data_IF_649426457699
#
_entry.id   IF_649426457699
#
_cell.length_a   1.000
_cell.length_b   1.000
_cell.length_c   1.000
_cell.angle_alpha   90.00
_cell.angle_beta   90.00
_cell.angle_gamma   90.00
#
_symmetry.space_group_name_H-M   'P 1'
#
loop_
_entity.id
_entity.type
_entity.pdbx_description
1 polymer ?
#
# COMPACT_ATOMS: atom_id res chain seq x y z
N UNK A 1 -44.55 -73.40 8.96
CA UNK A 1 -43.74 -72.39 8.11
C UNK A 1 -44.77 -71.17 7.87
N UNK A 2 -44.48 -70.60 8.69
CA UNK A 2 -45.13 -69.24 8.81
C UNK A 2 -44.49 -68.22 7.57
N UNK A 3 -45.01 -67.04 6.76
CA UNK A 3 -44.66 -66.13 5.61
C UNK A 3 -43.66 -65.27 6.25
N UNK A 4 -42.60 -64.28 5.57
CA UNK A 4 -41.78 -63.49 6.01
C UNK A 4 -42.28 -61.98 6.29
N UNK A 5 -41.91 -61.51 6.54
CA UNK A 5 -42.35 -59.89 7.05
C UNK A 5 -42.57 -58.53 6.17
N UNK A 6 -43.18 -57.17 6.39
CA UNK A 6 -43.53 -56.05 5.64
C UNK A 6 -42.29 -55.24 5.97
N UNK A 7 -42.02 -54.60 5.21
CA UNK A 7 -41.21 -54.02 5.08
C UNK A 7 -41.18 -52.43 5.52
N UNK A 8 -40.37 -51.67 6.50
CA UNK A 8 -40.27 -49.81 6.91
C UNK A 8 -39.22 -49.54 6.04
N UNK A 9 -39.67 -48.94 5.27
CA UNK A 9 -38.08 -48.08 4.92
C UNK A 9 -38.43 -46.61 5.69
N UNK A 10 -36.87 -46.04 6.16
CA UNK A 10 -37.04 -45.71 7.04
C UNK A 10 -35.58 -44.32 5.55
N UNK A 11 -36.29 -43.18 5.39
CA UNK A 11 -35.62 -42.52 4.44
C UNK A 11 -34.84 -41.34 5.51
N UNK A 12 -33.37 -41.75 5.29
CA UNK A 12 -32.42 -40.68 5.82
C UNK A 12 -31.95 -39.71 5.46
N UNK A 13 -32.16 -38.54 6.22
CA UNK A 13 -32.22 -36.91 5.69
C UNK A 13 -30.74 -36.44 6.07
N UNK A 14 -29.76 -36.66 4.85
CA UNK A 14 -28.48 -36.54 5.24
C UNK A 14 -28.49 -34.56 5.44
N UNK A 15 -27.54 -34.37 6.63
CA UNK A 15 -27.45 -32.64 6.86
C UNK A 15 -26.14 -32.70 6.70
N UNK A 16 -26.13 -31.76 5.36
CA UNK A 16 -24.31 -31.72 5.18
C UNK A 16 -24.17 -30.33 5.87
N UNK A 17 -23.37 -30.93 6.51
CA UNK A 17 -22.99 -30.02 7.91
C UNK A 17 -21.65 -29.03 6.87
N UNK A 18 -21.67 -27.80 6.22
CA UNK A 18 -20.41 -27.81 5.69
C UNK A 18 -19.57 -26.85 6.75
N UNK A 19 -18.91 -27.40 7.16
CA UNK A 19 -17.78 -27.29 7.85
C UNK A 19 -16.59 -26.25 6.62
N UNK A 20 -16.39 -24.93 6.66
CA UNK A 20 -15.48 -24.33 6.06
C UNK A 20 -14.58 -24.76 6.79
N UNK A 21 -13.69 -25.51 6.07
CA UNK A 21 -12.07 -25.71 6.40
C UNK A 21 -11.54 -23.78 6.22
N UNK A 22 -10.80 -23.65 7.45
CA UNK A 22 -9.74 -22.59 7.44
C UNK A 22 -8.77 -22.98 6.60
N UNK A 23 -8.58 -22.25 5.13
CA UNK A 23 -7.55 -22.72 4.85
C UNK A 23 -5.97 -22.49 5.32
N UNK A 24 -5.05 -23.71 5.57
CA UNK A 24 -3.96 -23.49 6.39
C UNK A 24 -3.30 -21.95 5.92
N UNK A 25 -2.04 -21.86 6.41
CA UNK A 25 -1.38 -20.44 6.04
C UNK A 25 -0.21 -20.96 4.58
N UNK A 26 0.08 -20.36 3.92
CA UNK A 26 0.82 -21.05 2.82
C UNK A 26 2.12 -20.81 3.26
N UNK A 27 2.32 -22.25 3.04
CA UNK A 27 4.04 -22.52 3.34
C UNK A 27 5.53 -21.58 3.54
N UNK A 28 6.39 -21.03 4.52
CA UNK A 28 6.85 -19.82 4.21
C UNK A 28 7.82 -20.69 3.31
N UNK A 29 8.71 -19.57 2.20
CA UNK A 29 10.01 -20.01 1.72
C UNK A 29 11.29 -19.59 1.89
N UNK A 30 12.24 -19.98 2.33
CA UNK A 30 13.44 -19.49 2.73
C UNK A 30 14.07 -19.02 1.79
N UNK A 31 14.55 -17.59 1.77
CA UNK A 31 15.33 -16.61 1.16
C UNK A 31 16.69 -17.68 0.82
N UNK A 32 17.29 -18.23 1.82
CA UNK A 32 18.80 -18.74 1.02
C UNK A 32 18.92 -20.23 1.76
N UNK A 33 18.45 -20.89 0.72
CA UNK A 33 18.32 -22.10 1.10
C UNK A 33 19.97 -22.93 0.73
N UNK A 34 21.08 -22.00 -0.30
CA UNK A 34 22.09 -21.82 0.17
C UNK A 34 22.96 -21.89 1.33
N UNK A 35 22.08 -20.94 1.90
CA UNK A 35 22.72 -20.24 3.40
C UNK A 35 22.90 -19.00 3.64
N UNK A 36 22.41 -18.76 5.06
CA UNK A 36 22.16 -17.31 4.98
C UNK A 36 23.99 -16.43 4.90
N UNK A 37 24.01 -15.26 3.92
CA UNK A 37 25.13 -14.43 3.79
C UNK A 37 25.24 -13.88 5.67
N UNK A 38 27.27 -14.34 5.79
CA UNK A 38 27.32 -13.51 6.93
C UNK A 38 27.17 -14.27 8.29
N UNK A 39 26.20 -15.75 8.08
CA UNK A 39 25.73 -15.94 9.20
C UNK A 39 26.71 -17.46 9.84
N UNK A 40 27.39 -18.21 8.44
CA UNK A 40 27.82 -19.14 9.46
C UNK A 40 28.67 -19.71 10.41
N UNK A 41 28.96 -18.56 10.92
CA UNK A 41 29.49 -18.79 12.10
C UNK A 41 29.14 -17.70 13.43
N UNK A 42 27.96 -17.50 13.30
CA UNK A 42 27.24 -16.76 14.03
C UNK A 42 26.36 -17.41 14.79
N UNK A 43 26.61 -17.46 16.11
CA UNK A 43 25.82 -18.05 17.65
C UNK A 43 25.00 -17.58 18.05
N UNK A 44 23.75 -17.33 16.83
CA UNK A 44 22.70 -17.28 17.07
C UNK A 44 21.06 -17.44 17.97
N UNK A 45 21.02 -17.15 18.71
CA UNK A 45 19.30 -17.15 19.50
C UNK A 45 18.56 -17.98 19.13
N UNK A 46 17.75 -18.73 18.90
CA UNK A 46 16.53 -19.65 18.24
C UNK A 46 15.60 -18.40 17.95
N UNK A 47 14.96 -18.42 16.75
CA UNK A 47 13.74 -17.65 16.61
C UNK A 47 12.49 -17.53 17.53
N UNK A 48 12.02 -17.12 18.14
CA UNK A 48 10.89 -16.74 19.03
C UNK A 48 10.16 -16.26 18.85
N UNK A 49 8.37 -16.63 18.56
CA UNK A 49 7.28 -15.76 18.14
C UNK A 49 6.53 -15.64 19.11
N UNK A 50 6.58 -14.44 20.23
CA UNK A 50 5.61 -14.00 21.31
C UNK A 50 4.80 -12.73 21.32
N UNK A 51 3.76 -12.89 22.27
CA UNK A 51 3.16 -11.18 22.72
C UNK A 51 3.08 -11.20 24.02
N UNK A 52 4.33 -10.20 24.15
CA UNK A 52 4.53 -9.53 25.24
C UNK A 52 3.87 -8.98 26.04
N UNK A 53 2.71 -8.62 25.16
CA UNK A 53 1.64 -7.44 26.14
C UNK A 53 0.51 -7.68 26.28
N UNK A 54 -0.04 -9.13 25.76
CA UNK A 54 -1.52 -9.51 25.96
C UNK A 54 -2.21 -7.98 25.09
N UNK A 55 -1.49 -7.53 23.94
CA UNK A 55 -2.09 -6.65 23.18
C UNK A 55 -2.53 -7.37 21.57
N UNK A 56 -2.84 -8.36 21.41
CA UNK A 56 -2.83 -8.80 20.24
C UNK A 56 -2.14 -8.86 19.03
N UNK A 57 -0.73 -8.18 19.46
CA UNK A 57 0.25 -8.30 18.74
C UNK A 57 1.28 -8.84 18.75
N UNK A 58 1.50 -10.18 17.63
CA UNK A 58 2.92 -11.05 17.77
C UNK A 58 3.80 -10.15 16.97
N UNK A 59 5.43 -10.43 17.67
CA UNK A 59 6.35 -10.34 17.76
C UNK A 59 7.35 -11.12 17.60
N UNK A 60 7.89 -11.34 16.11
CA UNK A 60 8.75 -12.44 15.56
C UNK A 60 10.70 -11.91 16.17
N UNK A 61 11.15 -12.03 16.96
CA UNK A 61 12.40 -11.86 17.48
C UNK A 61 13.48 -12.84 16.83
N UNK A 62 14.92 -13.02 16.61
CA UNK A 62 16.12 -13.60 16.23
C UNK A 62 15.84 -14.37 15.14
N UNK A 63 15.25 -13.99 14.23
CA UNK A 63 15.10 -14.56 12.96
C UNK A 63 16.69 -14.51 11.36
N UNK A 64 17.29 -16.09 12.01
CA UNK A 64 18.51 -15.96 11.14
C UNK A 64 18.05 -16.75 10.01
N UNK A 65 17.01 -17.31 9.99
CA UNK A 65 16.41 -17.97 8.36
C UNK A 65 15.45 -17.01 8.12
N UNK A 66 15.62 -15.97 6.92
CA UNK A 66 14.52 -14.91 6.51
C UNK A 66 14.17 -16.04 5.70
N UNK A 67 12.63 -15.65 5.25
CA UNK A 67 11.72 -16.03 4.80
C UNK A 67 10.21 -15.18 4.11
N UNK A 68 9.65 -15.51 2.42
CA UNK A 68 8.93 -14.75 2.33
C UNK A 68 7.81 -16.11 2.46
N UNK A 69 6.40 -15.49 2.65
CA UNK A 69 5.50 -16.36 2.70
C UNK A 69 4.04 -14.95 1.60
N UNK A 70 3.51 -16.24 0.51
CA UNK A 70 2.79 -15.39 -0.70
C UNK A 70 1.45 -15.53 -0.25
N UNK A 71 0.86 -14.73 -0.06
CA UNK A 71 -0.62 -14.05 0.17
C UNK A 71 -1.36 -13.79 -1.21
N UNK A 72 -1.45 -14.97 -1.70
CA UNK A 72 -2.65 -14.28 -2.84
C UNK A 72 -3.86 -13.76 -3.05
N UNK A 73 -4.17 -12.65 -3.57
CA UNK A 73 -5.29 -12.20 -4.06
C UNK A 73 -6.50 -13.11 -4.51
N UNK A 74 -7.55 -13.16 -3.93
CA UNK A 74 -8.23 -13.86 -4.68
C UNK A 74 -8.61 -13.95 -6.17
N UNK A 75 -8.76 -14.86 -6.94
CA UNK A 75 -8.88 -14.98 -8.33
C UNK A 75 -10.07 -14.32 -8.76
N UNK A 76 -10.67 -13.33 -8.50
CA UNK A 76 -11.97 -12.84 -8.89
C UNK A 76 -12.00 -11.31 -9.21
N UNK A 77 -10.96 -11.13 -7.95
CA UNK A 77 -10.23 -9.85 -7.71
C UNK A 77 -8.84 -9.52 -7.95
N UNK A 78 -8.25 -10.37 -8.53
CA UNK A 78 -6.54 -10.55 -8.68
C UNK A 78 -6.19 -9.16 -9.65
N UNK A 79 -5.28 -7.99 -9.43
CA UNK A 79 -5.07 -7.61 -10.26
C UNK A 79 -4.09 -7.58 -11.02
N UNK A 80 -3.31 -9.03 -10.69
CA UNK A 80 -2.20 -9.20 -10.66
C UNK A 80 -0.53 -8.25 -10.03
N UNK A 81 -1.00 -6.91 -9.41
CA UNK A 81 -0.09 -6.56 -8.52
C UNK A 81 0.43 -7.32 -7.64
N UNK A 82 1.57 -6.62 -6.96
CA UNK A 82 2.32 -7.75 -5.70
C UNK A 82 3.25 -6.62 -4.97
N UNK A 83 3.06 -6.51 -3.55
CA UNK A 83 3.54 -5.73 -2.49
C UNK A 83 3.98 -6.87 -1.98
N UNK A 84 5.43 -6.52 -1.68
CA UNK A 84 6.32 -6.94 -0.42
C UNK A 84 6.03 -6.56 0.48
N UNK A 85 5.39 -7.00 1.98
CA UNK A 85 5.71 -6.41 3.30
C UNK A 85 6.22 -6.10 3.96
N UNK A 86 7.11 -5.40 4.40
CA UNK A 86 7.98 -5.77 5.80
C UNK A 86 7.58 -4.73 7.07
N UNK A 87 7.56 -5.66 7.65
CA UNK A 87 7.08 -5.21 9.54
C UNK A 87 8.09 -4.47 9.75
N UNK A 88 7.92 -3.63 10.66
CA UNK A 88 8.76 -2.61 11.86
C UNK A 88 9.34 -3.45 12.92
N UNK A 89 10.19 -2.51 13.71
CA UNK A 89 10.61 -3.27 15.29
C UNK A 89 11.95 -2.73 15.14
N UNK A 90 11.86 -1.75 14.64
CA UNK A 90 13.58 -1.33 14.94
C UNK A 90 14.69 -1.98 14.56
N UNK A 91 14.61 -3.07 13.47
CA UNK A 91 15.50 -3.70 12.92
C UNK A 91 15.95 -4.77 14.58
N UNK A 92 15.10 -4.98 15.35
CA UNK A 92 15.41 -5.93 16.42
C UNK A 92 13.88 -7.21 16.70
N UNK A 93 13.42 -6.90 15.97
CA UNK A 93 11.95 -7.81 15.81
C UNK A 93 11.24 -7.61 14.71
N UNK A 94 10.19 -8.24 14.15
CA UNK A 94 9.05 -8.20 13.52
C UNK A 94 7.64 -8.19 14.02
N UNK A 95 7.00 -6.71 14.03
CA UNK A 95 5.66 -6.13 14.40
C UNK A 95 4.58 -7.33 13.93
N UNK A 96 4.66 -8.41 13.57
CA UNK A 96 4.38 -9.54 12.26
C UNK A 96 2.75 -9.46 12.11
N UNK A 97 2.15 -9.25 13.38
CA UNK A 97 0.90 -9.45 13.08
C UNK A 97 0.28 -7.83 12.46
N UNK A 98 -0.11 -6.74 13.04
CA UNK A 98 -0.40 -5.24 12.68
C UNK A 98 0.22 -4.53 11.68
N UNK A 99 1.45 -5.02 11.30
CA UNK A 99 2.24 -4.52 10.37
C UNK A 99 2.57 -5.58 9.30
N UNK A 100 2.15 -7.09 9.10
CA UNK A 100 2.65 -7.39 8.44
C UNK A 100 1.34 -8.58 7.98
N UNK A 101 0.57 -9.39 8.99
CA UNK A 101 -0.50 -10.25 8.62
C UNK A 101 -1.69 -9.48 8.18
N UNK A 102 -2.18 -8.48 9.23
CA UNK A 102 -3.04 -7.68 8.71
C UNK A 102 -3.00 -7.02 7.33
N UNK A 103 -1.98 -6.11 6.85
CA UNK A 103 -1.60 -5.92 5.94
C UNK A 103 -1.52 -6.76 4.86
N UNK A 104 -1.23 -7.63 4.97
CA UNK A 104 -1.54 -8.81 3.42
C UNK A 104 -2.88 -8.85 3.80
N UNK A 105 -3.25 -8.95 4.99
CA UNK A 105 -5.20 -9.00 4.37
C UNK A 105 -5.84 -7.86 3.62
N UNK A 106 -5.45 -6.74 4.24
CA UNK A 106 -6.04 -5.61 3.53
C UNK A 106 -5.83 -5.94 1.80
N UNK A 107 -4.51 -5.77 1.30
CA UNK A 107 -4.17 -6.03 0.44
C UNK A 107 -4.52 -6.81 -0.57
N UNK A 108 -4.75 -8.40 -0.08
CA UNK A 108 -6.04 -9.13 -0.99
C UNK A 108 -6.86 -8.48 -1.04
N UNK A 109 -8.04 -7.98 0.13
CA UNK A 109 -9.05 -7.17 0.20
C UNK A 109 -9.35 -6.25 -0.97
N UNK A 110 -7.80 -5.66 -1.62
CA UNK A 110 -7.82 -4.46 -2.38
C UNK A 110 -7.78 -5.19 -4.31
N UNK A 111 -6.91 -6.60 -4.27
CA UNK A 111 -6.53 -7.40 -5.19
C UNK A 111 -5.45 -7.30 -5.13
N UNK A 112 -4.49 -7.05 -4.79
CA UNK A 112 -2.94 -7.15 -4.44
C UNK A 112 -2.48 -8.52 -3.84
N UNK A 113 -1.73 -9.11 -4.21
CA UNK A 113 -0.79 -10.16 -4.11
C UNK A 113 0.16 -9.73 -3.16
N UNK A 114 -0.31 -9.85 -1.61
CA UNK A 114 1.19 -9.67 -0.60
C UNK A 114 2.18 -10.75 -0.38
N UNK A 115 3.23 -9.95 -0.10
CA UNK A 115 4.30 -11.14 0.17
C UNK A 115 4.91 -10.83 1.14
N UNK A 116 4.91 -11.74 2.74
CA UNK A 116 4.97 -11.29 3.94
C UNK A 116 6.87 -11.33 3.97
N UNK A 117 8.00 -10.58 4.35
CA UNK A 117 9.25 -10.91 4.27
C UNK A 117 8.92 -10.43 5.84
N UNK A 118 9.73 -11.96 6.42
CA UNK A 118 10.46 -12.10 7.80
C UNK A 118 11.76 -11.77 7.42
N UNK A 119 12.44 -10.60 7.35
CA UNK A 119 13.60 -10.49 7.50
C UNK A 119 14.26 -10.50 8.73
N UNK A 120 15.68 -10.95 8.53
CA UNK A 120 16.64 -10.87 9.43
C UNK A 120 16.95 -9.73 10.86
N UNK A 121 16.41 -10.26 11.76
CA UNK A 121 16.56 -9.49 12.79
C UNK A 121 17.29 -9.97 14.30
N UNK A 122 17.79 -9.78 15.27
CA UNK A 122 18.31 -8.07 15.29
C UNK A 122 19.43 -7.95 14.56
N UNK A 123 19.26 -6.90 14.02
CA UNK A 123 20.39 -6.13 13.89
C UNK A 123 22.04 -6.39 13.97
N UNK A 124 22.96 -6.70 13.34
CA UNK A 124 24.36 -7.11 13.86
C UNK A 124 24.89 -6.01 13.97
N UNK A 125 25.64 -6.41 15.73
CA UNK A 125 26.81 -5.67 15.74
C UNK A 125 27.88 -5.51 14.83
N UNK A 126 28.78 -4.13 14.40
CA UNK A 126 29.50 -3.77 13.67
C UNK A 126 29.00 -3.62 12.47
N UNK A 127 27.58 -3.70 11.81
CA UNK A 127 27.31 -3.46 10.58
C UNK A 127 26.70 -2.42 11.06
N UNK A 128 25.80 -1.99 9.91
CA UNK A 128 24.80 -1.13 9.61
C UNK A 128 23.57 -1.55 9.49
N UNK A 129 22.49 -0.87 10.89
CA UNK A 129 21.40 -0.92 11.04
C UNK A 129 20.33 -2.36 10.34
N UNK A 130 20.31 -1.97 9.02
CA UNK A 130 19.24 -2.11 8.01
C UNK A 130 20.63 -3.34 7.29
N UNK A 131 21.92 -3.98 7.40
CA UNK A 131 22.51 -4.62 5.85
C UNK A 131 21.83 -5.88 6.09
N UNK A 132 21.50 -6.91 6.93
CA UNK A 132 21.01 -7.81 6.58
C UNK A 132 20.20 -7.84 6.33
N UNK A 133 18.97 -6.75 6.53
CA UNK A 133 17.58 -6.98 6.27
C UNK A 133 17.09 -6.40 4.74
N UNK A 134 18.46 -5.19 3.99
CA UNK A 134 18.79 -4.94 2.75
C UNK A 134 19.33 -6.16 1.67
N UNK A 135 19.64 -7.17 2.40
CA UNK A 135 20.27 -8.28 1.63
C UNK A 135 18.53 -9.16 1.25
N UNK A 136 18.05 -9.07 2.20
CA UNK A 136 17.01 -10.40 2.71
C UNK A 136 15.80 -9.58 1.44
N UNK A 137 15.17 -8.21 1.63
CA UNK A 137 14.90 -7.25 0.79
C UNK A 137 14.66 -7.49 -0.53
N UNK A 138 16.14 -7.34 -1.15
CA UNK A 138 16.61 -7.51 -2.16
C UNK A 138 16.66 -8.80 -2.74
N UNK A 139 16.79 -9.95 -2.38
CA UNK A 139 16.49 -10.93 -2.66
C UNK A 139 15.08 -11.89 -2.49
N UNK A 140 14.62 -11.31 -1.77
CA UNK A 140 12.75 -11.63 -1.77
C UNK A 140 12.36 -10.73 -2.70
N UNK A 141 12.74 -9.54 -3.21
CA UNK A 141 12.33 -8.68 -4.84
C UNK A 141 12.71 -9.73 -5.90
N UNK A 142 13.97 -9.84 -5.66
CA UNK A 142 14.61 -10.89 -7.11
C UNK A 142 13.24 -12.05 -6.93
N UNK A 143 13.16 -13.44 -6.19
CA UNK A 143 12.70 -14.26 -6.20
C UNK A 143 11.02 -14.00 -6.20
N UNK A 144 10.36 -12.52 -5.92
CA UNK A 144 8.91 -12.45 -6.31
C UNK A 144 9.42 -11.72 -7.90
N UNK A 145 10.20 -11.61 -8.57
CA UNK A 145 9.99 -11.64 -10.17
C UNK A 145 10.26 -12.69 -10.86
N UNK A 146 11.33 -13.03 -10.17
CA UNK A 146 11.61 -14.69 -10.68
C UNK A 146 10.17 -15.47 -11.15
N UNK A 147 9.85 -15.47 -9.66
CA UNK A 147 8.26 -16.79 -9.88
C UNK A 147 7.07 -15.96 -10.29
N UNK A 148 7.31 -14.79 -11.33
CA UNK A 148 5.92 -13.63 -11.20
C UNK A 148 4.90 -14.45 -12.10
N UNK A 149 5.63 -14.95 -12.98
CA UNK A 149 5.17 -15.90 -13.81
C UNK A 149 3.73 -16.80 -13.75
N UNK A 150 4.75 -17.77 -12.47
CA UNK A 150 4.12 -19.32 -12.08
C UNK A 150 3.13 -18.03 -10.64
N UNK A 151 3.05 -17.19 -10.17
CA UNK A 151 2.33 -16.88 -8.98
C UNK A 151 1.39 -15.20 -9.61
N UNK A 152 1.29 -15.53 -11.06
CA UNK A 152 0.13 -14.55 -12.36
C UNK A 152 0.11 -13.31 -11.60
N UNK A 153 1.49 -12.59 -11.39
CA UNK A 153 1.79 -11.36 -10.95
C UNK A 153 2.38 -10.53 -12.32
N UNK A 154 2.24 -9.42 -12.49
CA UNK A 154 2.72 -8.60 -13.63
C UNK A 154 3.80 -7.93 -13.18
N UNK A 155 5.28 -7.85 -13.66
CA UNK A 155 6.49 -7.72 -12.87
C UNK A 155 6.42 -6.50 -13.23
N UNK A 156 5.55 -5.84 -13.80
CA UNK A 156 5.75 -3.99 -13.84
C UNK A 156 4.97 -3.22 -12.36
N UNK A 157 4.35 -4.15 -12.12
CA UNK A 157 3.58 -3.51 -10.55
C UNK A 157 3.85 -4.40 -9.51
N UNK A 158 4.87 -4.44 -9.66
CA UNK A 158 5.80 -5.37 -7.93
C UNK A 158 5.70 -4.24 -6.77
N UNK A 159 5.43 -3.50 -6.14
CA UNK A 159 6.22 -2.45 -4.98
C UNK A 159 6.49 -3.38 -3.51
N UNK A 160 7.03 -2.29 -2.83
CA UNK A 160 7.20 -2.94 -1.20
C UNK A 160 6.73 -1.54 -0.16
N UNK A 161 6.07 -2.48 0.55
CA UNK A 161 5.63 -1.40 1.78
C UNK A 161 6.02 -2.27 2.93
N UNK A 162 6.36 -0.58 3.77
CA UNK A 162 7.15 -1.50 5.27
C UNK A 162 6.42 -0.32 6.62
N UNK A 163 6.90 -0.72 7.74
CA UNK A 163 6.37 0.40 8.47
C UNK A 163 7.82 0.58 9.51
N UNK A 164 7.79 2.12 9.88
CA UNK A 164 8.96 2.22 11.14
C UNK A 164 10.09 1.81 9.86
N UNK A 165 11.04 1.01 10.82
CA UNK A 165 12.45 -0.22 10.74
C UNK A 165 12.18 -0.61 9.40
N UNK A 166 10.95 -1.07 8.90
CA UNK A 166 10.70 -1.30 7.75
C UNK A 166 10.17 -0.46 6.72
N UNK A 167 10.05 0.26 6.55
CA UNK A 167 9.61 1.38 6.25
C UNK A 167 10.64 2.07 5.26
N UNK A 168 11.88 1.85 6.33
CA UNK A 168 13.17 2.32 6.19
C UNK A 168 13.90 1.51 5.23
N UNK A 169 13.61 0.30 5.78
CA UNK A 169 14.21 -0.77 4.40
C UNK A 169 13.58 -0.68 3.16
N UNK A 170 12.75 -0.42 2.96
CA UNK A 170 11.31 -0.25 1.87
C UNK A 170 12.42 1.24 0.94
N UNK A 171 12.50 2.27 1.91
CA UNK A 171 13.60 3.24 1.34
C UNK A 171 14.31 3.00 0.36
N UNK A 172 15.40 1.77 1.46
CA UNK A 172 16.81 1.37 1.28
C UNK A 172 16.96 0.54 0.03
N UNK A 173 15.64 -0.27 -0.25
CA UNK A 173 15.68 -1.45 -1.08
C UNK A 173 14.85 -0.58 -2.37
N UNK A 174 14.24 0.75 -1.95
CA UNK A 174 14.29 1.08 -3.24
C UNK A 174 14.76 2.50 -3.92
N UNK A 175 16.06 2.56 -3.11
CA UNK A 175 17.20 3.82 -3.85
C UNK A 175 18.49 3.27 -3.68
N UNK A 176 18.66 1.86 -3.24
CA UNK A 176 20.15 0.92 -3.47
C UNK A 176 20.16 0.56 -5.05
N UNK A 177 20.88 0.92 -5.88
CA UNK A 177 20.59 -0.15 -7.34
C UNK A 177 21.45 -1.33 -7.07
N UNK A 178 20.54 -1.90 -7.92
CA UNK A 178 20.38 -3.71 -7.78
C UNK A 178 22.10 -4.37 -8.12
N UNK A 179 23.03 -3.42 -8.87
CA UNK A 179 24.08 -3.47 -8.90
C UNK A 179 25.34 -3.17 -7.62
N UNK A 180 24.43 -2.75 -6.35
CA UNK A 180 25.09 -2.86 -5.25
C UNK A 180 24.76 -3.52 -4.05
N UNK A 181 24.38 -4.72 -4.86
CA UNK A 181 24.02 -5.77 -3.72
C UNK A 181 25.14 -6.45 -3.13
N UNK A 182 25.19 -6.40 -1.45
CA UNK A 182 26.44 -6.92 -0.85
C UNK A 182 26.44 -8.30 -0.53
N UNK A 183 25.94 -9.18 -1.12
CA UNK A 183 26.03 -11.19 -1.08
C UNK A 183 25.73 -11.83 -2.09
N UNK A 184 26.68 -12.78 -2.17
CA UNK A 184 26.72 -13.84 -3.47
C UNK A 184 25.67 -13.34 -4.30
N UNK A 185 25.54 -13.49 -5.17
CA UNK A 185 24.30 -13.39 -6.41
C UNK A 185 24.64 -14.84 -6.86
N UNK A 186 22.94 -15.67 -6.77
CA UNK A 186 22.74 -16.77 -7.43
C UNK A 186 22.01 -16.57 -8.92
N UNK A 187 22.67 -16.62 -9.97
CA UNK A 187 22.52 -16.10 -11.50
C UNK A 187 20.74 -16.80 -11.91
N UNK A 188 20.47 -17.73 -11.25
CA UNK A 188 19.06 -18.31 -11.59
C UNK A 188 18.18 -17.32 -10.80
N UNK A 189 18.52 -16.98 -9.66
CA UNK A 189 17.14 -15.88 -8.66
C UNK A 189 17.36 -14.27 -9.32
N UNK A 190 18.76 -13.81 -8.72
CA UNK A 190 19.38 -12.59 -8.85
C UNK A 190 19.77 -11.79 -10.01
N UNK A 191 19.67 -12.29 -11.13
CA UNK A 191 19.83 -11.96 -12.55
C UNK A 191 18.60 -11.31 -13.55
N UNK A 192 17.83 -10.69 -12.12
CA UNK A 192 16.61 -9.78 -12.75
C UNK A 192 16.58 -8.48 -11.15
N UNK A 193 16.40 -7.18 -12.05
CA UNK A 193 16.60 -6.28 -10.86
C UNK A 193 15.69 -6.49 -9.75
N UNK A 194 16.39 -6.17 -8.30
CA UNK A 194 15.88 -6.32 -6.54
C UNK A 194 14.70 -4.64 -6.83
N UNK A 195 15.07 -3.90 -7.65
CA UNK A 195 14.45 -2.68 -6.96
C UNK A 195 12.75 -2.93 -7.33
N UNK A 196 11.69 -2.29 -6.80
CA UNK A 196 10.36 -2.26 -6.40
C UNK A 196 10.06 -1.31 -8.02
N UNK A 197 8.85 -1.63 -7.95
CA UNK A 197 8.42 -0.55 -9.00
C UNK A 197 7.76 0.74 -8.66
N UNK A 198 7.35 0.46 -7.62
CA UNK A 198 6.84 1.62 -6.30
C UNK A 198 6.99 1.30 -4.55
N UNK A 199 6.88 2.45 -3.98
CA UNK A 199 7.13 1.74 -2.24
C UNK A 199 6.37 2.57 -1.80
N UNK A 200 5.49 2.30 -0.59
CA UNK A 200 4.76 2.36 0.60
C UNK A 200 5.07 2.28 1.84
N UNK A 201 6.35 3.27 2.14
CA UNK A 201 6.77 3.63 3.65
C UNK A 201 5.65 4.47 4.43
N UNK A 202 5.31 3.54 5.77
CA UNK A 202 4.24 3.97 6.12
C UNK A 202 5.33 4.08 8.13
N UNK A 203 5.54 5.67 8.25
CA UNK A 203 6.02 5.95 9.27
C UNK A 203 7.35 5.84 9.26
N UNK A 204 7.88 5.46 7.98
CA UNK A 204 9.47 5.36 8.55
C UNK A 204 10.79 6.04 8.94
N UNK A 205 11.39 5.08 9.58
CA UNK A 205 12.21 5.68 10.80
C UNK A 205 13.65 5.96 9.86
N UNK A 206 14.65 6.35 10.88
CA UNK A 206 15.83 6.69 10.25
C UNK A 206 16.47 7.30 9.31
N UNK A 207 15.29 8.52 8.65
CA UNK A 207 15.23 8.89 7.39
C UNK A 207 16.62 10.14 7.82
N UNK A 208 16.42 11.03 8.80
CA UNK A 208 17.14 11.72 9.24
C UNK A 208 18.55 11.64 9.43
N UNK A 209 19.39 12.71 8.84
CA UNK A 209 21.09 12.58 9.66
C UNK A 209 21.37 12.38 10.56
N UNK A 210 22.14 11.73 11.23
CA UNK A 210 22.45 11.76 12.56
C UNK A 210 23.37 12.73 12.88
N UNK A 211 24.48 13.29 12.01
CA UNK A 211 25.22 14.41 12.40
C UNK A 211 24.47 15.66 11.74
N UNK A 212 23.87 15.74 10.92
CA UNK A 212 22.53 16.83 10.42
C UNK A 212 21.26 16.78 10.51
N UNK A 213 20.68 17.33 11.08
CA UNK A 213 19.21 17.24 11.16
C UNK A 213 18.54 17.78 9.75
N UNK A 214 19.07 18.95 9.12
CA UNK A 214 18.55 19.44 8.24
C UNK A 214 18.78 18.61 6.70
N UNK A 215 19.42 17.45 6.91
CA UNK A 215 19.88 16.46 5.84
C UNK A 215 18.90 15.12 6.11
N UNK A 216 19.13 14.25 5.19
CA UNK A 216 18.60 13.38 4.87
C UNK A 216 19.93 12.23 5.31
N UNK A 217 19.53 10.86 5.91
CA UNK A 217 20.62 9.78 5.98
C UNK A 217 21.79 9.64 4.86
N UNK A 218 22.82 9.64 4.80
CA UNK A 218 24.27 9.89 3.88
C UNK A 218 23.56 8.49 3.32
N UNK A 219 22.67 7.21 3.52
CA UNK A 219 22.64 6.27 2.66
C UNK A 219 21.83 6.37 2.21
N UNK A 220 20.84 7.53 1.96
CA UNK A 220 19.89 7.14 1.36
C UNK A 220 19.81 7.72 -0.07
N UNK A 221 20.12 7.54 -0.73
CA UNK A 221 19.80 7.84 -2.54
C UNK A 221 18.84 7.98 -3.27
N UNK A 222 18.59 9.40 -3.35
CA UNK A 222 17.04 9.73 -4.12
C UNK A 222 17.70 10.26 -5.50
N UNK A 223 17.27 9.65 -6.57
CA UNK A 223 17.29 10.34 -7.90
C UNK A 223 16.32 10.34 -8.86
N UNK A 224 16.13 11.00 -9.85
CA UNK A 224 15.05 10.84 -10.84
C UNK A 224 14.30 9.59 -11.31
N UNK A 225 14.91 8.49 -11.28
CA UNK A 225 14.78 7.41 -11.54
C UNK A 225 14.49 6.83 -10.01
N UNK A 226 14.24 7.16 -9.04
CA UNK A 226 13.70 6.88 -7.83
C UNK A 226 12.10 6.39 -8.21
N UNK A 227 12.01 5.49 -7.94
CA UNK A 227 10.44 4.91 -8.04
C UNK A 227 9.60 5.68 -7.59
N UNK A 228 7.70 5.46 -7.87
CA UNK A 228 7.06 7.03 -7.17
C UNK A 228 6.62 5.94 -5.65
N UNK A 229 6.51 6.60 -4.87
CA UNK A 229 6.36 6.79 -3.27
C UNK A 229 5.04 7.25 -2.68
N UNK A 230 4.28 6.13 -1.77
CA UNK A 230 3.11 6.93 -0.96
C UNK A 230 3.58 6.79 0.31
N UNK A 231 3.93 8.05 1.40
CA UNK A 231 4.06 7.90 2.34
C UNK A 231 2.92 8.59 3.19
N UNK A 232 3.41 8.12 4.28
CA UNK A 232 2.15 8.27 5.46
C UNK A 232 3.05 8.84 6.80
N UNK A 233 2.39 9.36 7.57
CA UNK A 233 2.66 9.77 8.95
C UNK A 233 1.83 10.83 9.83
N UNK A 234 2.28 10.59 11.51
CA UNK A 234 1.39 11.20 12.67
C UNK A 234 2.52 12.21 12.63
N UNK A 235 2.14 13.96 12.44
CA UNK A 235 2.66 14.63 13.22
C UNK A 235 3.19 14.35 14.36
N UNK A 236 2.53 14.44 15.27
CA UNK A 236 3.04 13.80 16.77
C UNK A 236 4.22 12.63 16.69
N UNK A 237 4.41 11.89 16.17
CA UNK A 237 5.78 11.00 15.62
C UNK A 237 6.79 12.29 15.59
N UNK A 238 7.19 12.87 16.82
CA UNK A 238 8.33 13.93 16.84
C UNK A 238 9.58 13.22 16.61
N UNK A 239 9.71 12.01 16.51
CA UNK A 239 10.72 11.54 16.54
C UNK A 239 11.56 11.43 14.39
N UNK A 240 10.56 10.82 14.22
CA UNK A 240 10.63 10.44 12.46
C UNK A 240 10.14 11.08 11.47
N UNK A 241 8.79 12.43 12.07
CA UNK A 241 8.19 13.24 11.09
C UNK A 241 9.01 13.84 9.93
N UNK A 242 9.82 14.48 11.32
CA UNK A 242 10.73 15.68 10.02
C UNK A 242 11.75 14.61 9.02
N UNK A 243 12.39 13.36 9.34
CA UNK A 243 12.82 12.88 8.56
C UNK A 243 11.93 12.54 6.74
N UNK A 244 10.49 12.24 7.48
CA UNK A 244 9.68 11.72 6.41
C UNK A 244 9.24 13.11 5.28
N UNK A 245 9.59 14.63 6.19
CA UNK A 245 9.36 15.68 5.02
C UNK A 245 10.79 16.09 4.34
N UNK A 246 11.57 15.51 5.05
CA UNK A 246 13.11 15.44 4.37
C UNK A 246 13.17 14.54 3.08
N UNK A 247 12.47 13.71 3.18
CA UNK A 247 12.55 12.90 2.47
C UNK A 247 11.96 13.20 0.57
N UNK A 248 10.24 13.30 1.37
CA UNK A 248 9.29 14.12 0.28
C UNK A 248 9.75 15.29 -0.39
N UNK A 249 10.80 16.11 -0.14
CA UNK A 249 11.66 17.26 -0.50
C UNK A 249 12.67 16.33 -1.17
N UNK A 250 13.21 15.99 -0.74
CA UNK A 250 14.61 15.00 -1.83
C UNK A 250 14.18 14.83 -3.38
N UNK A 251 12.74 13.69 -3.16
CA UNK A 251 12.26 13.37 -4.19
C UNK A 251 11.61 13.92 -4.97
N UNK A 252 10.96 15.28 -4.50
CA UNK A 252 10.35 16.27 -5.48
C UNK A 252 11.76 17.42 -6.09
N UNK A 253 12.62 17.29 -5.39
CA UNK A 253 14.04 18.24 -5.89
C UNK A 253 14.92 17.34 -7.13
N UNK A 254 14.74 15.95 -6.85
CA UNK A 254 15.12 15.13 -7.97
C UNK A 254 14.40 14.80 -9.34
N UNK A 255 13.18 15.31 -8.92
CA UNK A 255 12.06 15.18 -9.95
C UNK A 255 11.30 13.98 -10.18
N UNK A 256 11.67 12.63 -9.34
CA UNK A 256 10.99 11.51 -8.86
C UNK A 256 9.45 12.12 -8.27
N UNK A 257 8.84 11.23 -8.46
CA UNK A 257 6.78 11.00 -7.83
C UNK A 257 6.85 10.91 -6.44
N UNK A 258 6.24 11.85 -5.49
CA UNK A 258 6.12 11.20 -4.48
C UNK A 258 4.77 11.84 -4.01
N UNK A 259 3.56 10.92 -2.79
CA UNK A 259 2.45 11.74 -2.18
C UNK A 259 2.75 11.26 -0.49
N UNK A 260 2.62 12.24 -0.14
CA UNK A 260 2.56 12.45 1.38
C UNK A 260 1.60 12.83 2.49
N UNK A 261 1.19 12.35 3.13
CA UNK A 261 0.74 12.48 4.14
C UNK A 261 1.04 12.74 5.80
N UNK A 262 0.81 13.61 6.45
CA UNK A 262 0.86 14.56 7.57
C UNK A 262 0.06 14.38 8.27
N UNK A 263 -0.47 13.51 8.86
CA UNK A 263 -1.26 13.38 9.85
C UNK A 263 -1.73 14.26 11.15
N UNK A 264 -2.67 15.34 11.28
CA UNK A 264 -2.45 16.35 13.08
C UNK A 264 -2.30 15.36 13.89
N UNK A 265 -3.16 14.05 14.31
CA UNK A 265 -3.04 13.41 15.54
C UNK A 265 -2.13 12.49 15.11
N UNK A 266 -2.06 11.47 16.39
CA UNK A 266 -0.79 10.30 16.24
C UNK A 266 0.24 10.22 16.80
N UNK A 267 0.42 8.94 16.68
CA UNK A 267 2.08 8.83 17.13
C UNK A 267 2.56 7.76 16.48
N UNK A 268 4.03 7.49 17.05
CA UNK A 268 4.61 6.14 15.65
C UNK A 268 3.59 4.62 16.12
N UNK A 269 3.78 3.94 15.40
CA UNK A 269 3.93 2.28 15.33
C UNK A 269 1.81 2.24 15.43
N UNK A 270 1.38 2.48 14.67
CA UNK A 270 -0.34 2.79 14.49
C UNK A 270 -0.35 1.44 13.16
N UNK A 271 0.85 1.03 12.71
CA UNK A 271 0.01 0.04 11.92
C UNK A 271 -0.94 0.12 11.33
N UNK A 272 -1.71 -1.49 11.09
CA UNK A 272 -3.50 -1.48 11.21
C UNK A 272 -4.12 -1.54 11.90
N UNK A 273 -3.55 -0.80 13.69
CA UNK A 273 -4.84 -1.08 14.75
C UNK A 273 -5.55 0.38 14.74
N UNK A 274 -6.55 -0.39 15.33
CA UNK A 274 -7.96 0.62 15.93
C UNK A 274 -7.48 1.34 16.63
N UNK A 275 -7.17 2.96 16.69
CA UNK A 275 -6.75 3.76 17.77
C UNK A 275 -7.86 5.36 18.24
N UNK A 276 -9.00 4.90 17.15
CA UNK A 276 -9.88 6.27 17.75
C UNK A 276 -9.40 7.18 16.49
N UNK A 277 -8.58 7.68 15.46
CA UNK A 277 -8.24 8.42 15.02
C UNK A 277 -8.10 8.34 13.74
N UNK A 278 -8.23 9.38 12.56
CA UNK A 278 -8.30 9.67 11.29
C UNK A 278 -7.11 8.91 10.77
N UNK A 279 -5.94 8.99 11.34
CA UNK A 279 -4.58 8.25 10.67
C UNK A 279 -4.79 6.66 10.32
N UNK A 280 -6.03 5.74 11.05
CA UNK A 280 -6.21 4.95 10.43
C UNK A 280 -6.92 4.73 9.04
N UNK A 281 -6.74 5.40 8.37
CA UNK A 281 -7.83 5.44 7.22
C UNK A 281 -6.94 5.73 6.15
N UNK A 282 -5.54 5.79 6.30
CA UNK A 282 -4.35 5.40 5.53
C UNK A 282 -4.24 4.58 4.51
N UNK A 283 -4.94 3.17 4.82
CA UNK A 283 -5.12 2.42 4.21
C UNK A 283 -6.05 2.72 2.08
N UNK A 284 -6.91 3.70 2.92
CA UNK A 284 -7.68 4.00 2.13
C UNK A 284 -7.01 5.17 0.63
N UNK A 285 -6.03 5.65 1.39
CA UNK A 285 -5.51 6.74 0.61
C UNK A 285 -4.24 6.05 -0.61
N UNK A 286 -3.75 5.09 0.67
CA UNK A 286 -3.12 3.97 -0.51
C UNK A 286 -3.48 3.46 -1.38
N UNK A 287 -4.53 2.71 -1.26
CA UNK A 287 -5.65 2.04 -2.36
C UNK A 287 -6.24 3.15 -3.81
N UNK A 288 -6.22 4.65 -3.12
CA UNK A 288 -6.55 5.21 -3.86
C UNK A 288 -4.93 5.65 -4.85
N UNK A 289 -3.57 6.11 -4.39
CA UNK A 289 -3.03 6.20 -4.91
C UNK A 289 -2.51 5.02 -6.03
N UNK A 290 -2.65 3.99 -5.63
CA UNK A 290 -2.42 2.48 -6.74
C UNK A 290 -3.27 2.73 -7.37
N UNK A 291 -4.49 2.74 -7.44
CA UNK A 291 -5.39 3.18 -8.09
C UNK A 291 -4.38 4.09 -9.52
N UNK A 292 -4.62 5.38 -8.63
CA UNK A 292 -3.97 6.95 -9.61
C UNK A 292 -2.84 6.76 -10.77
N UNK A 293 -2.09 5.30 -10.20
CA UNK A 293 -0.61 5.10 -10.20
C UNK A 293 -1.09 3.82 -11.60
N UNK A 294 -2.10 3.46 -11.28
CA UNK A 294 -1.77 2.22 -12.36
C UNK A 294 -1.81 1.15 -12.25
N UNK A 295 -1.68 0.58 -10.50
CA UNK A 295 -1.03 -0.06 -10.31
C UNK A 295 -2.06 -1.63 -10.14
N UNK A 296 -3.69 -1.46 -9.49
CA UNK A 296 -4.76 -2.30 -9.55
C UNK A 296 -5.14 -2.48 -11.08
N UNK A 297 -4.78 -2.26 -12.21
CA UNK A 297 -5.32 -2.14 -13.70
C UNK A 297 -6.65 -1.72 -13.47
N UNK A 298 -6.83 -2.04 -14.67
CA UNK A 298 -8.28 -1.29 -15.30
C UNK A 298 -9.17 -2.20 -14.60
N UNK A 299 -8.93 -3.51 -14.33
CA UNK A 299 -9.79 -4.64 -14.03
C UNK A 299 -10.71 -4.45 -12.64
N UNK A 300 -11.57 -3.63 -12.68
CA UNK A 300 -12.99 -3.24 -11.92
C UNK A 300 -13.55 -2.28 -12.50
N UNK A 301 -14.72 -2.09 -12.92
CA UNK A 301 -15.44 -1.24 -13.27
C UNK A 301 -15.41 -0.22 -12.12
N UNK A 302 -14.94 1.33 -12.98
CA UNK A 302 -15.06 2.54 -11.83
C UNK A 302 -15.86 2.54 -10.82
N UNK A 303 -15.73 2.17 -9.85
CA UNK A 303 -16.68 2.44 -8.55
C UNK A 303 -16.27 3.82 -8.17
N UNK A 304 -17.26 4.40 -8.60
CA UNK A 304 -18.17 5.80 -8.17
C UNK A 304 -17.11 6.34 -7.73
N UNK A 305 -15.95 7.39 -7.75
CA UNK A 305 -15.32 8.47 -7.05
C UNK A 305 -16.01 8.88 -5.52
N UNK A 306 -15.83 8.26 -4.50
CA UNK A 306 -16.50 9.01 -3.47
C UNK A 306 -15.97 10.27 -3.31
N UNK A 307 -15.58 11.35 -4.23
CA UNK A 307 -15.12 12.51 -3.87
C UNK A 307 -16.56 13.16 -3.94
N UNK A 308 -16.98 13.97 -3.41
CA UNK A 308 -18.44 14.70 -3.19
C UNK A 308 -18.83 15.75 -4.84
N UNK A 309 -19.62 15.79 -5.54
CA UNK A 309 -19.73 16.04 -6.60
C UNK A 309 -19.58 17.60 -6.31
N UNK A 310 -18.76 18.31 -6.77
CA UNK A 310 -18.60 19.58 -7.21
C UNK A 310 -19.42 20.46 -7.51
N UNK A 311 -20.62 19.69 -8.03
CA UNK A 311 -22.20 20.32 -8.61
C UNK A 311 -23.01 19.12 -8.88
N UNK A 312 -24.44 19.27 -8.30
CA UNK A 312 -25.18 18.38 -8.77
C UNK A 312 -26.36 18.73 -9.50
N UNK A 313 -26.59 19.23 -10.84
CA UNK A 313 -27.92 19.21 -12.02
C UNK A 313 -28.81 18.36 -12.07
N UNK A 314 -30.30 18.37 -12.02
CA UNK A 314 -31.48 18.17 -11.69
C UNK A 314 -31.93 18.29 -13.04
N UNK A 315 -32.35 17.64 -13.94
CA UNK A 315 -33.51 17.92 -15.09
C UNK A 315 -34.81 17.16 -14.70
N UNK A 316 -35.91 17.54 -15.39
CA UNK A 316 -36.94 16.52 -15.36
C UNK A 316 -36.70 15.45 -15.28
N UNK A 317 -36.36 14.30 -16.10
CA UNK A 317 -35.67 12.90 -16.42
C UNK A 317 -34.36 12.69 -15.77
N UNK A 318 -33.68 13.37 -15.72
CA UNK A 318 -31.99 13.00 -15.19
C UNK A 318 -31.63 13.87 -13.93
N UNK A 319 -30.46 12.90 -13.51
CA UNK A 319 -29.89 13.61 -12.72
C UNK A 319 -28.11 13.97 -12.94
N UNK A 320 -27.39 14.83 -13.30
CA UNK A 320 -25.76 15.10 -13.50
C UNK A 320 -25.15 15.51 -12.61
N UNK A 321 -23.95 14.34 -12.37
CA UNK A 321 -22.93 14.93 -11.16
C UNK A 321 -21.92 15.30 -11.41
N UNK A 322 -21.35 16.44 -11.09
CA UNK A 322 -19.97 16.56 -12.23
C UNK A 322 -18.64 16.48 -10.87
N UNK A 323 -17.84 15.79 -11.27
CA UNK A 323 -16.47 15.34 -10.54
C UNK A 323 -15.04 16.26 -10.71
N UNK A 324 -14.67 16.45 -9.84
CA UNK A 324 -13.42 17.14 -10.25
C UNK A 324 -12.76 15.85 -10.48
N UNK A 325 -12.25 15.68 -11.92
CA UNK A 325 -10.84 14.80 -12.10
C UNK A 325 -9.19 15.22 -12.42
N UNK A 326 -8.64 13.90 -12.55
CA UNK A 326 -7.14 14.53 -12.27
C UNK A 326 -6.72 15.12 -14.07
N UNK A 327 -7.64 15.22 -15.04
CA UNK A 327 -7.42 15.55 -16.33
C UNK A 327 -8.64 17.21 -16.79
N UNK A 328 -9.29 16.92 -15.82
CA UNK A 328 -10.66 18.12 -15.71
C UNK A 328 -11.89 17.68 -14.90
N UNK A 329 -13.35 18.09 -15.66
CA UNK A 329 -14.40 17.98 -15.24
C UNK A 329 -14.56 16.39 -15.66
N UNK A 330 -15.43 15.39 -14.70
CA UNK A 330 -16.04 14.23 -15.47
C UNK A 330 -17.62 14.35 -14.77
N UNK A 331 -18.22 13.86 -15.21
CA UNK A 331 -19.68 13.78 -15.52
C UNK A 331 -20.29 12.66 -15.05
N UNK A 332 -21.42 12.28 -14.17
CA UNK A 332 -21.74 11.02 -14.13
C UNK A 332 -23.44 11.78 -14.37
N UNK A 333 -24.39 10.43 -15.32
CA UNK A 333 -25.48 11.07 -15.95
C UNK A 333 -26.29 9.65 -15.07
N UNK A 334 -27.50 10.06 -14.58
CA UNK A 334 -28.53 9.59 -13.87
C UNK A 334 -29.14 9.20 -14.51
N UNK A 335 -30.49 8.34 -14.83
CA UNK A 335 -32.26 9.06 -14.71
C UNK A 335 -33.02 9.49 -13.76
N UNK A 336 -34.52 9.18 -13.67
CA UNK A 336 -35.43 9.87 -13.41
C UNK A 336 -35.54 9.00 -11.69
N UNK A 337 -34.98 7.82 -11.82
CA UNK A 337 -35.04 6.51 -10.83
C UNK A 337 -33.27 6.78 -9.49
N UNK A 338 -32.29 7.68 -10.75
CA UNK A 338 -31.03 7.55 -10.00
C UNK A 338 -30.29 6.16 -10.18
N UNK A 339 -30.62 5.63 -11.51
CA UNK A 339 -30.10 4.59 -11.72
C UNK A 339 -28.69 4.99 -13.06
N UNK A 340 -27.69 4.56 -13.10
CA UNK A 340 -26.46 5.41 -13.69
C UNK A 340 -26.66 4.89 -15.19
N UNK A 341 -26.82 5.95 -15.83
CA UNK A 341 -26.80 5.88 -17.38
C UNK A 341 -25.24 5.95 -17.77
N UNK A 342 -24.11 6.54 -17.38
CA UNK A 342 -23.11 6.72 -17.33
C UNK A 342 -22.41 7.84 -16.57
N UNK A 343 -20.63 7.31 -15.89
CA UNK A 343 -20.08 7.86 -15.00
C UNK A 343 -18.81 8.24 -15.19
N UNK A 344 -18.75 9.10 -14.73
CA UNK A 344 -17.37 9.59 -14.97
C UNK A 344 -16.74 9.51 -16.20
N UNK A 345 -17.29 10.05 -16.93
CA UNK A 345 -17.59 10.47 -18.43
C UNK A 345 -16.72 11.91 -19.04
N UNK A 346 -16.11 12.15 -19.46
CA UNK A 346 -15.43 13.72 -19.89
C UNK A 346 -16.45 14.34 -20.94
N UNK A 347 -16.37 15.48 -20.78
CA UNK A 347 -17.45 16.54 -22.05
C UNK A 347 -17.46 15.89 -23.05
N UNK A 348 -16.22 15.33 -23.79
CA UNK A 348 -16.25 14.90 -25.08
C UNK A 348 -17.22 13.96 -25.37
N UNK A 349 -17.48 13.00 -24.86
CA UNK A 349 -18.02 11.63 -24.57
C UNK A 349 -19.50 11.97 -23.82
N UNK A 350 -19.30 12.91 -23.07
CA UNK A 350 -21.15 13.41 -22.54
C UNK A 350 -21.40 14.35 -23.47
N UNK A 351 -20.81 15.58 -24.47
CA UNK A 351 -21.51 15.06 -25.75
C UNK A 351 -21.98 14.80 -27.06
N UNK A 352 -21.08 13.29 -26.96
CA UNK A 352 -21.37 12.78 -28.02
C UNK A 352 -22.26 11.44 -27.58
N UNK A 353 -22.62 11.12 -26.49
CA UNK A 353 -23.62 10.17 -25.83
C UNK A 353 -24.79 10.85 -25.12
N UNK A 354 -24.86 12.11 -24.70
CA UNK A 354 -26.12 13.00 -24.45
C UNK A 354 -25.95 14.58 -24.74
N UNK A 355 -26.74 14.51 -26.02
CA UNK A 355 -25.87 15.75 -26.61
C UNK A 355 -27.39 16.91 -26.20
N UNK A 356 -28.33 16.45 -25.40
CA UNK A 356 -29.47 17.19 -25.12
C UNK A 356 -29.18 17.69 -23.66
N UNK A 357 -28.49 16.56 -23.00
CA UNK A 357 -28.31 17.02 -21.49
C UNK A 357 -26.61 18.08 -21.01
N UNK A 358 -25.83 17.57 -22.40
CA UNK A 358 -24.66 18.71 -22.83
C UNK A 358 -25.55 20.08 -23.09
N UNK A 359 -26.81 20.08 -23.74
CA UNK A 359 -26.93 21.75 -23.96
C UNK A 359 -27.33 22.27 -22.90
N UNK A 360 -28.38 21.83 -22.18
CA UNK A 360 -28.45 22.27 -20.70
C UNK A 360 -27.83 22.19 -19.69
N UNK A 361 -26.69 21.28 -19.31
CA UNK A 361 -25.45 21.66 -18.35
C UNK A 361 -24.41 22.98 -18.98
N UNK A 362 -24.40 23.27 -20.72
CA UNK A 362 -23.51 24.05 -20.81
C UNK A 362 -24.18 25.82 -20.43
N UNK A 363 -25.64 25.79 -20.65
CA UNK A 363 -26.26 26.85 -19.98
C UNK A 363 -26.69 27.28 -18.45
N UNK A 364 -25.86 26.47 -17.88
CA UNK A 364 -25.47 26.60 -16.22
C UNK A 364 -24.29 26.70 -15.79
N UNK A 365 -23.18 26.23 -16.48
CA UNK A 365 -21.96 26.48 -16.25
C UNK A 365 -21.34 27.42 -17.25
N UNK A 366 -20.47 28.26 -16.42
CA UNK A 366 -19.81 29.60 -16.52
C UNK A 366 -18.13 28.98 -16.69
N UNK A 367 -18.05 27.75 -17.16
CA UNK A 367 -16.46 27.53 -17.27
C UNK A 367 -16.17 27.29 -18.93
N UNK A 368 -14.65 27.92 -18.62
CA UNK A 368 -14.65 27.77 -20.27
C UNK A 368 -14.48 26.95 -21.06
N UNK A 369 -14.37 27.24 -22.51
CA UNK A 369 -14.88 25.68 -23.27
C UNK A 369 -13.40 24.74 -23.26
N UNK A 370 -12.46 25.34 -22.37
CA UNK A 370 -11.45 24.27 -22.46
C UNK A 370 -11.77 23.27 -20.96
N UNK A 371 -12.19 23.40 -20.36
CA UNK A 371 -12.49 22.40 -19.41
C UNK A 371 -11.54 22.31 -17.49
N UNK A 372 -10.47 23.50 -17.86
CA UNK A 372 -10.12 24.31 -16.70
C UNK A 372 -10.29 24.69 -15.40
N UNK A 373 -11.06 24.40 -14.64
CA UNK A 373 -10.97 25.42 -13.26
C UNK A 373 -9.75 25.46 -13.21
N UNK A 374 -9.82 27.12 -13.30
CA UNK A 374 -8.74 27.83 -12.68
C UNK A 374 -8.67 28.04 -11.48
N UNK A 375 -8.36 27.63 -10.60
CA UNK A 375 -7.89 28.10 -9.27
C UNK A 375 -6.69 29.12 -9.32
N UNK A 376 -6.65 30.77 -9.63
CA UNK A 376 -6.40 31.48 -9.39
C UNK A 376 -5.99 31.82 -7.90
N UNK A 377 -5.07 31.64 -7.39
CA UNK A 377 -4.62 31.77 -5.63
C UNK A 377 -3.85 33.69 -6.27
N UNK A 378 -4.60 34.13 -5.85
CA UNK A 378 -3.97 35.55 -6.42
C UNK A 378 -3.07 35.85 -5.28
N UNK A 379 -1.75 35.80 -5.70
CA UNK A 379 -0.58 35.75 -4.86
C UNK A 379 -0.34 37.32 -4.35
N UNK A 380 -1.48 38.28 -4.67
CA UNK A 380 -1.35 39.66 -4.30
C UNK A 380 -2.50 40.00 -3.09
N UNK A 381 -3.58 38.76 -2.29
CA UNK A 381 -4.27 39.42 -1.60
C UNK A 381 -4.01 39.18 -0.09
N UNK A 382 -3.52 40.04 0.59
CA UNK A 382 -3.13 40.18 2.07
C UNK A 382 -4.00 39.37 3.14
N UNK A 383 -2.99 38.46 3.64
CA UNK A 383 -3.65 37.46 4.50
C UNK A 383 -4.91 37.88 5.51
N UNK A 384 -6.36 37.67 5.81
CA UNK A 384 -6.32 37.81 6.49
C UNK A 384 -6.01 38.03 8.17
N UNK A 385 -5.59 38.82 8.59
CA UNK A 385 -5.34 39.61 10.19
C UNK A 385 -6.65 39.00 11.15
N UNK A 386 -6.34 37.54 11.88
CA UNK A 386 -7.62 37.39 12.75
C UNK A 386 -6.39 37.71 13.94
N UNK A 387 -7.26 38.64 15.06
CA UNK A 387 -6.38 38.67 16.26
C UNK A 387 -6.76 37.89 17.08
N UNK A 388 -6.21 37.21 17.53
CA UNK A 388 -5.73 36.37 18.41
C UNK A 388 -7.22 37.22 19.99
N UNK A 389 -8.29 36.81 19.66
CA UNK A 389 -9.07 37.30 20.92
C UNK A 389 -8.79 36.24 21.81
N UNK A 390 -8.19 37.05 23.41
CA UNK A 390 -8.57 36.10 24.45
C UNK A 390 -10.00 35.62 24.91
N UNK A 391 -10.08 34.65 25.30
CA UNK A 391 -11.21 34.15 26.69
C UNK A 391 -11.34 32.34 26.55
N UNK A 392 -11.88 32.41 27.55
CA UNK A 392 -11.42 32.16 29.12
C UNK A 392 -11.16 30.84 29.75
#
# INVERSE_FOLDING_TARGET
>A
MKRLPRSLAATLLAVLSATGALAEPPAPIPLWPEGVPGEADLALPEETREEKNNDGIWRVSNVSQPTITLYPAPADNNTGAAVLVCPGGAYNILAITHEGEQVCEWLNGIGVNAILLKYRVPRREGLDKHHPALQDAQRAMSMVRKNAADWKLDPDRIGILGFSAGGHLSIMTLTTPSDQRTYPLNPEIDSVDCRPNFALPIYPAYLKSESDPNRLAPEIQVTKDTPPVFMVIAHGDKSFVEGNALFYLAMRRAGASAELHIFAKGGHGFGMKKIGEEIEKWPALAENWLRTMGYLGDGAARTASTAPPVAILKGSDYTVTLHAGANGTLFSVFDAAGKPMAREIDLEHLRAEFPKIHAEVKGTWAGNESGRLDFRIDASAPLPARPIGDAP
#
